data_IF_708506724142
#
_entry.id   IF_708506724142
#
_cell.length_a   1.000
_cell.length_b   1.000
_cell.length_c   1.000
_cell.angle_alpha   90.00
_cell.angle_beta   90.00
_cell.angle_gamma   90.00
#
_symmetry.space_group_name_H-M   'P 1'
#
loop_
_entity.id
_entity.type
_entity.pdbx_description
1 polymer ?
#
# COMPACT_ATOMS: atom_id res chain seq x y z
N UNK A 1 10.43 12.38 55.58
CA UNK A 1 11.05 12.81 54.19
C UNK A 1 9.81 14.63 54.05
N UNK A 2 10.44 15.72 53.75
CA UNK A 2 10.05 16.77 53.61
C UNK A 2 8.72 16.71 52.39
N UNK A 3 7.89 18.03 52.20
CA UNK A 3 7.02 17.52 51.08
C UNK A 3 7.06 17.66 49.82
N UNK A 4 8.48 18.91 49.94
CA UNK A 4 8.98 19.28 48.60
C UNK A 4 10.22 18.24 48.39
N UNK A 5 10.36 17.36 49.05
CA UNK A 5 11.17 16.42 48.24
C UNK A 5 9.96 15.40 47.76
N UNK A 6 8.89 15.36 48.15
CA UNK A 6 8.07 13.76 47.63
C UNK A 6 7.66 14.45 46.21
N UNK A 7 7.70 16.04 45.96
CA UNK A 7 6.51 16.70 44.86
C UNK A 7 8.04 16.81 43.84
N UNK A 8 9.35 16.90 44.28
CA UNK A 8 10.45 16.96 42.99
C UNK A 8 10.91 15.42 42.53
N UNK A 9 10.45 14.43 43.51
CA UNK A 9 10.15 12.98 42.71
C UNK A 9 9.18 12.54 41.92
N UNK A 10 8.04 13.10 42.48
CA UNK A 10 6.92 13.03 40.94
C UNK A 10 7.13 13.22 40.18
N UNK A 11 7.75 14.89 40.29
CA UNK A 11 8.04 15.32 39.28
C UNK A 11 9.00 14.94 37.95
N UNK A 12 10.18 14.85 38.82
CA UNK A 12 11.14 13.90 38.03
C UNK A 12 10.96 12.26 37.30
N UNK A 13 10.29 11.91 38.15
CA UNK A 13 9.38 10.58 37.76
C UNK A 13 8.56 10.84 36.43
N UNK A 14 7.58 11.79 36.66
CA UNK A 14 6.55 12.35 35.34
C UNK A 14 7.98 12.59 34.17
N UNK A 15 8.86 13.48 34.27
CA UNK A 15 9.78 13.89 33.05
C UNK A 15 10.39 12.61 32.37
N UNK A 16 10.76 11.81 33.29
CA UNK A 16 11.83 10.71 32.78
C UNK A 16 10.96 9.55 32.56
N UNK A 17 9.45 9.35 32.71
CA UNK A 17 8.45 8.57 31.95
C UNK A 17 8.25 9.07 30.36
N UNK A 18 8.02 10.53 30.58
CA UNK A 18 7.60 10.75 29.03
C UNK A 18 8.63 10.83 28.45
N UNK A 19 10.10 11.30 28.63
CA UNK A 19 10.92 10.95 27.85
C UNK A 19 10.96 9.74 27.32
N UNK A 20 11.19 9.05 28.34
CA UNK A 20 11.41 7.35 27.82
C UNK A 20 10.49 7.28 26.81
N UNK A 21 9.19 7.12 26.97
CA UNK A 21 8.07 6.56 26.49
C UNK A 21 8.34 7.30 24.71
N UNK A 22 8.50 8.53 24.81
CA UNK A 22 8.76 9.51 23.63
C UNK A 22 10.73 8.78 22.58
N UNK A 23 11.31 8.39 23.86
CA UNK A 23 12.44 7.89 22.84
C UNK A 23 12.38 6.46 22.47
N UNK A 24 11.34 5.58 23.34
CA UNK A 24 10.55 4.57 22.77
C UNK A 24 9.87 4.41 21.70
N UNK A 25 8.88 5.49 21.20
CA UNK A 25 8.31 5.97 20.33
C UNK A 25 9.06 6.03 18.56
N UNK A 26 10.14 7.07 19.35
CA UNK A 26 11.24 7.08 17.97
C UNK A 26 12.31 6.50 17.84
N UNK A 27 12.87 5.06 18.73
CA UNK A 27 13.46 4.76 18.19
C UNK A 27 12.83 2.89 17.38
N UNK A 28 11.30 2.97 17.71
CA UNK A 28 10.63 1.77 17.14
C UNK A 28 9.96 2.85 15.59
N UNK A 29 9.72 3.96 15.39
CA UNK A 29 9.83 4.57 13.86
C UNK A 29 10.68 4.60 13.54
N UNK A 30 11.91 4.48 13.88
CA UNK A 30 13.33 4.54 13.18
C UNK A 30 13.45 3.00 12.09
N UNK A 31 13.46 1.82 13.62
CA UNK A 31 13.28 0.36 13.09
C UNK A 31 12.53 0.03 12.10
N UNK A 32 11.17 0.61 12.18
CA UNK A 32 10.44 0.59 11.07
C UNK A 32 10.83 1.14 9.42
N UNK A 33 10.94 2.55 9.50
CA UNK A 33 11.88 3.06 8.61
C UNK A 33 12.93 2.33 7.91
N UNK A 34 13.57 2.02 8.50
CA UNK A 34 14.80 0.92 8.25
C UNK A 34 14.40 -0.63 7.86
N UNK A 35 13.53 -0.94 8.48
CA UNK A 35 12.73 -2.21 7.86
C UNK A 35 12.03 -2.25 5.98
N UNK A 36 11.26 -1.17 6.23
CA UNK A 36 10.72 -0.69 4.87
C UNK A 36 12.02 0.09 4.20
N UNK A 37 12.78 -0.27 3.97
CA UNK A 37 14.08 0.17 3.07
C UNK A 37 14.51 -0.89 2.90
N UNK A 38 15.01 -2.20 3.59
CA UNK A 38 15.70 -2.88 3.39
C UNK A 38 14.79 -3.92 2.76
N UNK A 39 13.20 -3.82 2.93
CA UNK A 39 12.15 -4.39 1.72
C UNK A 39 12.21 -4.45 0.70
N UNK A 40 13.07 -2.44 0.13
CA UNK A 40 13.03 -2.06 -0.86
C UNK A 40 14.04 -2.98 -1.56
N UNK A 41 15.25 -2.62 -0.36
CA UNK A 41 17.10 -2.99 -1.14
C UNK A 41 16.71 -4.74 -1.55
N UNK A 42 15.88 -5.43 -0.90
CA UNK A 42 15.70 -6.75 -1.28
C UNK A 42 14.87 -7.13 -2.42
N UNK A 43 14.40 -5.96 -2.69
CA UNK A 43 12.68 -6.07 -3.90
C UNK A 43 11.36 -7.32 -3.42
N UNK A 44 11.58 -7.45 -1.92
CA UNK A 44 10.10 -7.85 -1.75
C UNK A 44 9.04 -6.74 -1.62
N UNK A 45 8.60 -6.86 -2.76
CA UNK A 45 7.14 -6.34 -3.57
C UNK A 45 6.10 -6.31 -2.00
N UNK A 46 6.19 -7.32 -1.79
CA UNK A 46 4.75 -7.71 -1.08
C UNK A 46 4.78 -6.90 0.38
N UNK A 47 6.05 -6.90 0.93
CA UNK A 47 6.61 -7.02 2.23
C UNK A 47 6.67 -5.25 2.16
N UNK A 48 7.39 -4.53 0.71
CA UNK A 48 6.88 -3.13 0.71
C UNK A 48 5.62 -2.49 0.90
N UNK A 49 4.74 -3.10 -0.25
CA UNK A 49 3.25 -2.66 -0.12
C UNK A 49 2.52 -2.90 1.44
N UNK A 50 2.76 -4.36 1.99
CA UNK A 50 2.36 -4.44 3.02
C UNK A 50 2.57 -3.03 4.09
N UNK A 51 4.00 -2.73 4.59
CA UNK A 51 4.60 -2.01 4.86
C UNK A 51 3.61 -0.46 4.76
N UNK A 52 3.88 0.09 3.61
CA UNK A 52 3.23 1.07 3.01
C UNK A 52 1.92 1.18 3.29
N UNK A 53 1.12 -0.21 3.55
CA UNK A 53 -0.23 0.29 3.51
C UNK A 53 -0.87 0.26 4.96
N UNK A 54 0.22 -0.99 5.90
CA UNK A 54 0.00 -1.12 7.20
C UNK A 54 -0.67 -0.16 8.28
N UNK A 55 -0.43 1.45 7.68
CA UNK A 55 -1.09 2.09 9.00
C UNK A 55 -1.56 3.47 7.75
N UNK A 56 -2.01 4.90 8.14
CA UNK A 56 -2.00 6.05 7.69
C UNK A 56 -0.28 6.93 7.67
N UNK A 57 0.85 5.94 8.15
CA UNK A 57 2.16 7.14 8.50
C UNK A 57 2.82 7.08 6.90
N UNK A 58 3.03 6.58 5.94
CA UNK A 58 3.40 7.05 4.74
C UNK A 58 2.34 7.13 3.80
N UNK A 59 0.74 7.47 4.14
CA UNK A 59 0.20 8.22 3.61
C UNK A 59 0.54 9.62 2.93
N UNK A 60 1.16 10.53 3.47
CA UNK A 60 1.42 12.07 2.80
C UNK A 60 2.65 11.66 2.39
N UNK A 61 3.52 10.91 2.19
CA UNK A 61 4.67 10.37 1.46
C UNK A 61 4.10 9.70 -0.15
N UNK A 62 3.15 9.35 0.20
CA UNK A 62 2.10 8.09 -1.28
C UNK A 62 1.75 9.28 -1.79
N UNK A 63 0.94 10.34 -1.08
CA UNK A 63 0.09 11.42 -2.01
C UNK A 63 1.28 12.16 -2.43
N UNK A 64 2.14 12.68 -1.88
CA UNK A 64 3.66 14.01 -2.35
C UNK A 64 4.26 13.14 -3.84
N UNK A 65 4.18 11.61 -3.78
CA UNK A 65 4.13 10.62 -4.89
C UNK A 65 3.53 10.90 -6.23
N UNK A 66 2.45 11.17 -5.94
CA UNK A 66 1.59 11.34 -6.95
C UNK A 66 0.34 10.63 -7.16
N UNK A 67 0.66 9.35 -5.97
CA UNK A 67 -0.40 8.53 -6.01
C UNK A 67 -2.21 8.89 -5.13
N UNK A 68 -2.86 8.29 -5.71
CA UNK A 68 -3.66 8.28 -5.09
C UNK A 68 -4.50 7.25 -3.91
N UNK A 69 -4.42 7.84 -2.61
CA UNK A 69 -5.55 6.80 -1.32
C UNK A 69 -6.59 7.42 -0.82
N UNK A 70 -7.49 6.43 0.09
CA UNK A 70 -8.61 6.90 0.64
C UNK A 70 -8.12 8.11 1.51
N UNK A 71 -9.22 8.95 2.00
CA UNK A 71 -9.21 10.01 2.92
C UNK A 71 -8.59 9.41 4.49
N UNK A 72 -8.12 10.67 4.97
CA UNK A 72 -7.46 10.20 6.57
C UNK A 72 -8.59 9.75 7.39
N UNK A 73 -9.55 10.07 7.12
CA UNK A 73 -10.85 9.30 7.87
C UNK A 73 -10.92 7.88 8.04
N UNK A 74 -10.83 7.63 6.30
CA UNK A 74 -11.26 6.27 5.97
C UNK A 74 -9.70 5.68 6.70
N UNK A 75 -8.59 6.23 6.45
CA UNK A 75 -7.46 5.50 6.81
C UNK A 75 -7.06 5.16 8.19
N UNK A 76 -7.96 6.12 9.16
CA UNK A 76 -7.86 6.03 10.51
C UNK A 76 -9.10 4.83 11.13
N UNK A 77 -10.10 4.66 9.90
CA UNK A 77 -11.32 3.84 10.68
C UNK A 77 -10.68 2.28 10.61
N UNK A 78 -9.97 2.20 8.93
CA UNK A 78 -9.43 0.96 8.43
C UNK A 78 -8.38 0.46 9.56
N UNK A 79 -7.73 1.36 10.07
CA UNK A 79 -6.27 1.25 10.52
C UNK A 79 -4.90 0.77 9.61
N UNK A 80 -5.42 0.99 8.66
CA UNK A 80 -4.66 1.16 7.17
C UNK A 80 -4.94 2.00 6.21
N UNK A 81 -4.31 1.32 5.02
CA UNK A 81 -4.64 2.19 3.27
C UNK A 81 -5.16 0.86 2.77
N UNK A 82 -6.48 1.09 2.59
CA UNK A 82 -6.99 -0.02 1.42
C UNK A 82 -6.83 -0.50 0.85
N UNK A 83 -6.38 0.53 -0.36
CA UNK A 83 -5.99 0.44 -1.25
C UNK A 83 -4.99 1.98 -1.90
N UNK A 84 -4.38 1.79 -2.81
CA UNK A 84 -3.55 3.01 -3.59
C UNK A 84 -3.90 2.95 -5.41
N UNK A 85 -4.12 3.85 -5.79
CA UNK A 85 -4.65 3.85 -7.26
C UNK A 85 -3.62 4.87 -7.75
N UNK A 86 -2.79 4.21 -9.07
CA UNK A 86 -1.80 4.70 -9.91
C UNK A 86 -2.63 4.88 -11.20
N UNK A 87 -2.40 5.98 -11.79
CA UNK A 87 -3.04 6.45 -13.31
C UNK A 87 -1.73 5.94 -14.02
N UNK A 88 -1.32 6.06 -14.58
CA UNK A 88 -0.56 5.49 -16.12
C UNK A 88 -1.29 4.86 -17.35
N UNK A 89 -0.61 3.76 -17.69
CA UNK A 89 -1.75 3.40 -19.09
C UNK A 89 -2.91 2.41 -18.64
N UNK A 90 -3.16 2.22 -17.77
CA UNK A 90 -3.97 1.63 -17.31
C UNK A 90 -4.81 2.47 -15.78
N UNK A 91 -5.99 2.70 -15.91
CA UNK A 91 -6.35 3.10 -14.38
C UNK A 91 -6.00 1.98 -12.99
N UNK A 92 -4.77 1.72 -12.69
CA UNK A 92 -4.52 0.67 -11.99
C UNK A 92 -5.13 0.53 -10.51
N UNK A 93 -5.68 0.00 -9.47
CA UNK A 93 -6.32 0.03 -8.30
C UNK A 93 -5.07 -1.09 -7.30
N UNK A 94 -4.39 -1.16 -6.63
CA UNK A 94 -3.93 -2.04 -6.01
C UNK A 94 -4.07 -1.87 -4.52
N UNK A 95 -4.42 -3.04 -3.89
CA UNK A 95 -4.73 -3.57 -2.66
C UNK A 95 -3.53 -4.54 -1.86
N UNK A 96 -3.91 -4.82 -0.62
CA UNK A 96 -3.00 -5.67 -0.15
C UNK A 96 -3.69 -6.46 0.97
N UNK A 97 -4.31 -7.76 0.40
CA UNK A 97 -4.96 -8.76 1.38
C UNK A 97 -4.26 -9.79 2.33
N UNK A 98 -2.93 -9.82 2.79
CA UNK A 98 -2.38 -10.44 3.45
C UNK A 98 -1.74 -11.25 3.15
N UNK A 99 -1.68 -11.91 1.88
CA UNK A 99 -1.16 -12.83 1.26
C UNK A 99 -0.45 -12.56 -0.14
N UNK A 100 -1.08 -11.50 -0.78
CA UNK A 100 -0.68 -10.99 -2.18
C UNK A 100 -1.16 -9.59 -2.63
N UNK A 101 -0.98 -9.51 -3.69
CA UNK A 101 -1.07 -8.12 -4.35
C UNK A 101 -2.46 -8.36 -5.20
N UNK A 102 -3.72 -7.24 -4.86
CA UNK A 102 -4.98 -7.57 -5.56
C UNK A 102 -4.64 -6.16 -6.77
N UNK A 103 -4.37 -6.28 -7.84
CA UNK A 103 -4.48 -5.25 -9.43
C UNK A 103 -6.00 -5.38 -9.44
N UNK A 104 -6.51 -4.34 -9.71
CA UNK A 104 -8.00 -4.42 -10.38
C UNK A 104 -8.09 -2.93 -10.88
N UNK A 105 -8.73 -2.94 -11.94
CA UNK A 105 -8.65 -1.59 -13.39
C UNK A 105 -9.84 -2.16 -13.78
N UNK A 106 -10.36 -1.26 -15.08
CA UNK A 106 -11.45 -1.24 -15.69
C UNK A 106 -10.22 -1.10 -17.46
N UNK A 107 -10.91 -2.21 -18.33
CA UNK A 107 -10.82 -1.38 -19.73
C UNK A 107 -11.39 -2.24 -20.64
N UNK A 108 -11.27 -1.59 -22.17
CA UNK A 108 -12.15 -1.87 -22.66
C UNK A 108 -11.40 -2.85 -23.79
N UNK A 109 -12.34 -3.85 -23.90
CA UNK A 109 -11.50 -5.25 -24.73
C UNK A 109 -13.18 -5.60 -25.97
N UNK A 110 -12.48 -5.95 -26.62
CA UNK A 110 -13.92 -5.86 -27.75
C UNK A 110 -15.36 -5.08 -28.08
N UNK A 111 -14.61 -3.57 -27.43
CA UNK A 111 -15.78 -2.88 -27.73
C UNK A 111 -16.33 -3.09 -26.12
N UNK A 112 -16.05 -3.63 -25.04
CA UNK A 112 -16.88 -3.28 -24.05
C UNK A 112 -15.82 -3.71 -22.54
N UNK A 113 -16.42 -2.37 -21.51
CA UNK A 113 -15.51 -2.07 -20.58
C UNK A 113 -15.60 -3.47 -19.55
N UNK A 114 -14.44 -4.03 -19.08
CA UNK A 114 -14.31 -5.31 -18.45
C UNK A 114 -13.29 -5.23 -17.45
N UNK A 115 -14.29 -5.97 -16.27
CA UNK A 115 -13.47 -5.35 -14.90
C UNK A 115 -12.29 -6.34 -15.02
N UNK A 116 -11.40 -6.43 -14.67
CA UNK A 116 -9.84 -6.92 -14.38
C UNK A 116 -9.32 -7.42 -12.82
N UNK A 117 -9.62 -8.17 -12.60
CA UNK A 117 -9.34 -8.40 -11.28
C UNK A 117 -8.02 -9.59 -11.43
N UNK A 118 -6.24 -8.84 -10.92
CA UNK A 118 -5.49 -10.27 -10.89
C UNK A 118 -5.19 -10.51 -9.33
N UNK A 119 -4.97 -11.41 -8.72
CA UNK A 119 -3.88 -11.83 -7.74
C UNK A 119 -2.42 -12.00 -8.01
N UNK A 120 -1.48 -11.64 -7.67
CA UNK A 120 -0.25 -10.96 -8.00
C UNK A 120 0.39 -12.02 -6.60
N UNK A 121 1.83 -12.39 -6.74
CA UNK A 121 2.63 -13.35 -6.30
C UNK A 121 3.78 -11.97 -5.66
N UNK A 122 4.35 -12.38 -5.45
CA UNK A 122 6.10 -11.84 -4.75
C UNK A 122 6.57 -11.48 -5.98
N UNK A 123 6.65 -12.58 -6.77
CA UNK A 123 7.59 -11.98 -8.05
C UNK A 123 6.86 -10.77 -9.23
N UNK A 124 5.31 -10.55 -8.83
CA UNK A 124 4.12 -9.67 -9.63
C UNK A 124 3.63 -10.69 -10.82
N UNK A 125 3.68 -12.18 -10.59
CA UNK A 125 3.16 -13.12 -11.43
C UNK A 125 1.41 -13.33 -11.16
N UNK A 126 0.78 -13.45 -12.04
CA UNK A 126 -0.50 -13.71 -11.75
C UNK A 126 -0.99 -15.27 -11.31
N UNK A 127 -1.29 -15.22 -9.93
CA UNK A 127 -1.91 -16.60 -9.28
C UNK A 127 -3.21 -16.96 -10.27
N UNK A 128 -4.09 -15.43 -10.07
CA UNK A 128 -5.48 -15.55 -10.29
C UNK A 128 -5.74 -14.68 -10.76
N UNK A 129 -6.84 -15.21 -12.05
CA UNK A 129 -7.60 -13.91 -12.73
C UNK A 129 -8.75 -14.06 -12.88
N UNK A 130 -9.47 -12.98 -13.12
CA UNK A 130 -10.87 -12.62 -13.17
C UNK A 130 -11.32 -11.25 -14.10
N UNK A 131 -12.31 -12.04 -14.86
CA UNK A 131 -12.47 -10.95 -15.99
C UNK A 131 -14.32 -10.89 -16.11
N UNK A 132 -14.82 -9.72 -15.74
CA UNK A 132 -15.93 -9.41 -15.96
C UNK A 132 -16.98 -8.46 -17.08
N UNK A 133 -17.80 -8.58 -17.03
CA UNK A 133 -18.91 -7.54 -18.15
C UNK A 133 -19.75 -7.65 -18.11
N UNK A 134 -20.55 -6.17 -18.56
CA UNK A 134 -21.60 -6.28 -18.44
C UNK A 134 -22.22 -6.28 -19.55
N UNK A 135 -23.49 -7.93 -19.51
CA UNK A 135 -23.82 -8.07 -20.30
C UNK A 135 -25.15 -7.26 -20.80
N UNK A 136 -25.69 -7.36 -21.75
CA UNK A 136 -27.23 -6.68 -22.59
C UNK A 136 -28.27 -6.80 -21.18
N UNK A 137 -28.29 -7.55 -20.35
CA UNK A 137 -29.32 -7.42 -19.14
C UNK A 137 -28.52 -6.48 -18.14
N UNK A 138 -27.57 -6.27 -18.52
CA UNK A 138 -27.14 -5.57 -17.40
C UNK A 138 -26.90 -5.99 -16.00
N UNK A 139 -26.58 -7.44 -16.35
CA UNK A 139 -25.25 -8.42 -15.53
C UNK A 139 -24.27 -8.43 -15.47
N UNK A 140 -23.27 -8.34 -14.42
CA UNK A 140 -21.92 -8.81 -14.61
C UNK A 140 -21.95 -10.32 -14.73
N UNK A 141 -21.55 -10.83 -15.64
CA UNK A 141 -20.76 -11.82 -15.62
C UNK A 141 -18.97 -12.18 -16.25
N UNK A 142 -18.43 -13.53 -15.49
CA UNK A 142 -17.45 -13.70 -15.95
C UNK A 142 -17.25 -14.05 -17.10
N UNK A 143 -16.01 -13.60 -17.92
CA UNK A 143 -15.58 -13.38 -19.39
C UNK A 143 -14.63 -14.24 -19.45
N UNK A 144 -13.93 -14.53 -20.56
CA UNK A 144 -12.56 -15.14 -20.67
C UNK A 144 -11.89 -14.19 -21.70
N UNK A 145 -10.35 -14.04 -21.44
CA UNK A 145 -10.11 -13.13 -22.89
C UNK A 145 -8.89 -13.47 -23.33
N UNK A 146 -8.27 -13.16 -24.40
CA UNK A 146 -7.16 -13.81 -25.40
C UNK A 146 -6.30 -14.20 -24.25
N UNK A 147 -5.23 -15.19 -24.15
CA UNK A 147 -4.48 -15.15 -23.58
C UNK A 147 -2.80 -13.94 -23.78
N UNK A 148 -3.35 -13.77 -25.21
CA UNK A 148 -2.11 -12.84 -25.87
C UNK A 148 -2.18 -11.43 -25.02
N UNK A 149 -4.20 -11.22 -24.47
CA UNK A 149 -4.00 -10.01 -23.90
C UNK A 149 -3.78 -10.10 -22.34
N UNK A 150 -4.19 -10.75 -21.82
CA UNK A 150 -3.66 -11.13 -20.33
C UNK A 150 -2.40 -10.84 -20.56
N UNK A 151 -1.24 -11.41 -21.35
CA UNK A 151 0.09 -11.33 -21.12
C UNK A 151 0.44 -9.66 -21.29
N UNK A 152 -0.45 -9.23 -22.20
CA UNK A 152 0.11 -7.41 -22.64
C UNK A 152 -0.64 -6.69 -21.52
N UNK A 153 -1.21 -6.87 -21.30
CA UNK A 153 -2.00 -6.15 -19.37
C UNK A 153 -0.87 -6.41 -18.47
N UNK A 154 -0.30 -8.07 -18.19
CA UNK A 154 0.31 -8.45 -17.12
C UNK A 154 1.69 -7.66 -17.60
N UNK A 155 1.88 -7.06 -18.22
CA UNK A 155 3.44 -6.34 -18.36
C UNK A 155 2.69 -4.72 -18.15
N UNK A 156 2.16 -4.35 -18.64
CA UNK A 156 1.59 -2.77 -18.23
C UNK A 156 1.84 -2.64 -16.55
N UNK A 157 0.71 -3.92 -15.90
CA UNK A 157 0.86 -4.04 -14.57
C UNK A 157 2.78 -3.79 -14.05
N UNK A 158 3.12 -4.72 -14.22
CA UNK A 158 4.34 -4.90 -13.85
C UNK A 158 5.31 -3.72 -13.41
N UNK A 159 5.23 -3.22 -15.18
CA UNK A 159 5.73 -1.71 -15.17
C UNK A 159 5.49 -0.63 -14.18
N UNK A 160 4.18 -0.90 -14.16
CA UNK A 160 3.47 0.35 -13.27
C UNK A 160 3.79 -0.10 -11.72
N UNK A 161 3.76 -1.13 -11.58
CA UNK A 161 4.13 -1.35 -10.11
C UNK A 161 5.70 -1.21 -9.62
N UNK A 162 6.38 -1.13 -10.74
CA UNK A 162 7.79 -1.09 -10.77
C UNK A 162 8.28 0.21 -10.46
N UNK A 163 7.66 0.88 -11.29
CA UNK A 163 8.01 2.60 -11.05
C UNK A 163 7.40 2.97 -10.02
N UNK A 164 5.91 2.54 -9.49
CA UNK A 164 5.56 3.14 -8.30
C UNK A 164 6.56 2.47 -7.07
N UNK A 165 7.14 1.31 -7.23
CA UNK A 165 7.70 0.82 -6.11
C UNK A 165 9.65 2.36 -6.20
N UNK A 166 10.14 2.06 -7.52
CA UNK A 166 11.09 2.92 -7.83
C UNK A 166 10.69 4.82 -7.09
N UNK A 167 9.42 4.97 -7.49
CA UNK A 167 9.34 6.88 -6.77
C UNK A 167 8.66 6.28 -5.36
N UNK A 168 8.54 5.91 -4.76
CA UNK A 168 8.25 5.16 -3.12
C UNK A 168 9.41 5.30 -2.56
N UNK A 169 10.25 4.75 -2.94
CA UNK A 169 11.98 4.43 -2.46
C UNK A 169 12.52 5.64 -3.11
N UNK A 170 12.16 6.72 -3.93
CA UNK A 170 12.95 7.91 -4.29
C UNK A 170 12.11 9.00 -2.83
N UNK A 171 11.24 8.86 -3.12
CA UNK A 171 10.59 9.62 -2.40
C UNK A 171 10.58 9.59 -0.47
N UNK A 172 10.40 8.45 -0.41
CA UNK A 172 10.94 8.31 1.08
C UNK A 172 12.78 7.96 2.05
N UNK A 173 13.55 7.91 0.81
CA UNK A 173 14.93 7.74 1.01
C UNK A 173 15.65 8.66 -0.12
N UNK A 174 15.25 9.13 -0.75
CA UNK A 174 16.20 10.30 -1.97
C UNK A 174 16.26 11.56 -1.64
#
# INVERSE_FOLDING_TARGET
MSGLKKILIVIGSVIALATGLNLYFQYQNHQEHMQLKTSFEERDNIAVLQRLMASGKYAPDIRKAGYVIPPDGAIRLDGGIASIEIKGDIDLKISYRGRGVTAYFEIEIDGKITSVLYELDKNLDIVSSAYFQTNEKNKNERVTIPKAEEKRLLKIIQKELEDFMETMYQTLYG
#
